data_IF_289459485214
#
_entry.id   IF_289459485214
#
_cell.length_a   1.000
_cell.length_b   1.000
_cell.length_c   1.000
_cell.angle_alpha   90.00
_cell.angle_beta   90.00
_cell.angle_gamma   90.00
#
_symmetry.space_group_name_H-M   'P 1'
#
loop_
_entity.id
_entity.type
_entity.pdbx_description
1 polymer ?
#
# COMPACT_ATOMS: atom_id res chain seq x y z
N UNK A 1 25.13 -9.07 25.55
CA UNK A 1 24.93 -8.32 24.43
C UNK A 1 23.94 -7.82 23.95
N UNK A 2 23.78 -6.63 23.30
CA UNK A 2 22.75 -5.72 22.65
C UNK A 2 21.46 -6.75 22.00
N UNK A 3 21.02 -6.38 22.11
CA UNK A 3 20.18 -6.75 21.35
C UNK A 3 19.83 -6.48 19.92
N UNK A 4 19.46 -7.65 18.73
CA UNK A 4 19.56 -7.09 17.01
C UNK A 4 17.86 -6.29 17.04
N UNK A 5 17.67 -5.56 16.02
CA UNK A 5 16.22 -5.03 15.84
C UNK A 5 16.08 -4.62 14.59
N UNK A 6 14.63 -4.29 14.23
CA UNK A 6 14.52 -3.75 12.85
C UNK A 6 13.14 -3.14 13.27
N UNK A 7 12.68 -2.26 12.86
CA UNK A 7 11.16 -1.62 12.60
C UNK A 7 10.39 -1.95 11.62
N UNK A 8 9.02 -1.87 12.02
CA UNK A 8 7.93 -2.69 10.95
C UNK A 8 7.34 -1.24 10.71
N UNK A 9 7.51 -0.64 9.30
CA UNK A 9 6.30 0.40 8.92
C UNK A 9 5.88 0.19 7.87
N UNK A 10 4.45 1.19 7.72
CA UNK A 10 4.12 1.16 6.50
C UNK A 10 4.05 2.80 6.15
N UNK A 11 4.92 2.77 5.22
CA UNK A 11 5.09 4.11 4.38
C UNK A 11 4.71 3.90 2.69
N UNK A 12 4.57 5.24 2.18
CA UNK A 12 4.15 5.26 0.87
C UNK A 12 5.00 6.80 0.07
N UNK A 13 5.69 5.93 -0.80
CA UNK A 13 6.83 6.77 -1.44
C UNK A 13 5.85 7.78 -2.71
N UNK A 14 5.58 9.04 -2.05
CA UNK A 14 4.39 9.87 -2.74
C UNK A 14 4.98 9.92 -4.58
N UNK A 15 6.18 10.04 -4.12
CA UNK A 15 6.78 10.53 -5.75
C UNK A 15 6.87 8.93 -6.43
N UNK A 16 6.89 7.78 -6.14
CA UNK A 16 6.97 6.98 -7.01
C UNK A 16 5.16 6.92 -7.27
N UNK A 17 4.24 7.05 -6.24
CA UNK A 17 2.92 7.27 -6.72
C UNK A 17 2.61 8.39 -7.89
N UNK A 18 3.54 9.34 -7.83
CA UNK A 18 3.54 10.26 -8.89
C UNK A 18 3.69 9.49 -10.30
N UNK A 19 4.90 8.70 -10.53
CA UNK A 19 5.11 8.82 -11.58
C UNK A 19 4.42 7.67 -11.92
N UNK A 20 3.75 6.46 -10.96
CA UNK A 20 3.08 5.76 -11.43
C UNK A 20 1.71 6.14 -12.09
N UNK A 21 1.21 7.55 -11.35
CA UNK A 21 0.38 8.07 -12.00
C UNK A 21 0.37 8.76 -13.52
N UNK A 22 1.86 9.64 -13.40
CA UNK A 22 1.98 9.87 -15.03
C UNK A 22 2.11 8.85 -16.10
N UNK A 23 2.76 7.82 -15.45
CA UNK A 23 3.04 6.65 -17.08
C UNK A 23 1.34 5.69 -16.97
N UNK A 24 0.67 5.93 -15.83
CA UNK A 24 -0.95 5.43 -16.27
C UNK A 24 -1.48 6.05 -16.98
N UNK A 25 -1.64 7.48 -17.14
CA UNK A 25 -2.14 8.74 -17.38
C UNK A 25 -1.47 8.77 -19.09
N UNK A 26 -0.66 8.55 -19.10
CA UNK A 26 0.10 8.29 -20.40
C UNK A 26 -0.44 7.01 -21.45
N UNK A 27 -0.38 6.04 -20.40
CA UNK A 27 -1.05 4.62 -21.47
C UNK A 27 -2.27 4.84 -21.76
N UNK A 28 -3.04 5.78 -20.53
CA UNK A 28 -4.48 5.59 -20.87
C UNK A 28 -5.07 6.64 -22.23
N UNK A 29 -3.97 7.55 -22.70
CA UNK A 29 -4.02 8.32 -23.68
C UNK A 29 -3.77 7.75 -24.80
N UNK A 30 -3.14 6.91 -25.16
CA UNK A 30 -2.22 6.18 -25.96
C UNK A 30 -3.59 4.66 -26.25
N UNK A 31 -3.98 4.34 -25.35
CA UNK A 31 -4.67 2.69 -25.69
C UNK A 31 -5.83 3.14 -26.33
N UNK A 32 -6.12 2.25 -27.13
CA UNK A 32 -6.98 2.16 -28.38
C UNK A 32 -8.39 2.39 -27.45
N UNK A 33 -8.20 1.27 -26.86
CA UNK A 33 -10.27 0.99 -25.60
C UNK A 33 -9.90 1.74 -24.91
N UNK A 34 -9.81 3.24 -24.58
CA UNK A 34 -10.16 4.55 -23.73
C UNK A 34 -10.44 5.22 -24.92
N UNK A 35 -10.23 5.08 -25.78
CA UNK A 35 -10.51 6.47 -26.86
C UNK A 35 -12.08 7.05 -27.21
N UNK A 36 -12.05 8.08 -26.83
CA UNK A 36 -13.50 8.99 -27.02
C UNK A 36 -14.27 8.80 -25.53
N UNK A 37 -13.36 8.10 -24.52
CA UNK A 37 -13.97 7.82 -23.32
C UNK A 37 -13.92 8.84 -22.42
N UNK A 38 -12.75 10.07 -22.46
CA UNK A 38 -12.79 11.27 -21.73
C UNK A 38 -11.85 10.61 -20.22
N UNK A 39 -11.16 9.49 -20.25
CA UNK A 39 -10.56 8.91 -18.95
C UNK A 39 -9.43 9.97 -18.55
N UNK A 40 -9.22 10.16 -17.13
CA UNK A 40 -8.58 11.22 -16.20
C UNK A 40 -8.01 10.58 -15.64
N UNK A 41 -6.98 10.55 -14.87
CA UNK A 41 -6.60 10.38 -13.59
C UNK A 41 -5.83 11.51 -12.81
N UNK A 42 -5.69 11.37 -11.65
CA UNK A 42 -4.57 12.85 -11.58
C UNK A 42 -5.59 12.87 -9.53
N UNK A 43 -4.26 13.75 -8.93
CA UNK A 43 -4.36 14.01 -7.80
C UNK A 43 -5.98 15.06 -7.36
N UNK A 44 -6.07 14.26 -6.13
CA UNK A 44 -7.16 15.23 -5.67
C UNK A 44 -6.99 15.61 -4.36
N UNK A 45 -6.03 16.83 -4.62
CA UNK A 45 -5.68 17.42 -2.82
C UNK A 45 -4.01 16.54 -2.73
N UNK A 46 -3.59 16.17 -1.47
CA UNK A 46 -2.01 15.81 -1.28
C UNK A 46 -1.71 13.86 -1.30
N UNK A 47 -2.98 13.27 -0.64
CA UNK A 47 -3.10 11.85 -0.33
C UNK A 47 -4.20 11.03 -1.20
N UNK A 48 -5.37 11.77 -2.14
CA UNK A 48 -6.33 11.26 -2.99
C UNK A 48 -5.92 11.39 -4.42
N UNK A 49 -6.65 10.30 -5.02
CA UNK A 49 -6.20 10.10 -6.47
C UNK A 49 -7.57 9.76 -6.85
N UNK A 50 -7.93 10.49 -8.35
CA UNK A 50 -9.37 10.83 -8.74
C UNK A 50 -9.14 9.93 -10.23
N UNK A 51 -9.66 8.88 -10.41
CA UNK A 51 -9.80 8.82 -11.69
C UNK A 51 -11.33 8.85 -12.32
N UNK A 52 -11.57 9.31 -13.58
CA UNK A 52 -12.60 9.50 -14.57
C UNK A 52 -12.83 8.91 -15.83
N UNK A 53 -13.76 8.24 -15.84
CA UNK A 53 -14.55 7.55 -17.25
C UNK A 53 -15.85 8.04 -17.58
N UNK A 54 -16.10 7.62 -19.13
CA UNK A 54 -17.44 7.62 -19.60
C UNK A 54 -18.30 6.65 -19.09
N UNK A 55 -17.93 5.71 -18.62
CA UNK A 55 -18.17 4.37 -18.32
C UNK A 55 -17.83 3.72 -17.04
N UNK A 56 -18.51 2.81 -16.10
CA UNK A 56 -18.03 2.31 -15.29
C UNK A 56 -16.97 1.13 -15.41
N UNK A 57 -17.45 0.32 -16.41
CA UNK A 57 -16.29 -0.10 -16.83
C UNK A 57 -15.12 0.27 -17.45
N UNK A 58 -14.98 1.29 -17.78
CA UNK A 58 -13.68 2.10 -18.37
C UNK A 58 -13.15 2.57 -17.31
N UNK A 59 -13.67 3.07 -15.92
CA UNK A 59 -13.18 3.92 -14.66
C UNK A 59 -12.38 2.48 -14.08
N UNK A 60 -13.10 1.22 -13.72
CA UNK A 60 -12.56 0.32 -13.21
C UNK A 60 -11.49 -0.23 -14.13
N UNK A 61 -11.52 -0.11 -15.29
CA UNK A 61 -9.97 -0.52 -16.38
C UNK A 61 -8.91 0.67 -15.97
N UNK A 62 -9.44 1.75 -16.07
CA UNK A 62 -8.43 2.98 -16.01
C UNK A 62 -7.67 2.17 -14.72
N UNK A 63 -8.48 1.89 -12.90
CA UNK A 63 -8.16 1.89 -11.75
C UNK A 63 -6.99 0.52 -12.10
N UNK A 64 -7.19 -0.25 -12.97
CA UNK A 64 -6.53 -1.64 -13.04
C UNK A 64 -5.14 -1.16 -13.66
N UNK A 65 -4.93 -0.22 -14.97
CA UNK A 65 -3.67 0.21 -15.84
C UNK A 65 -2.61 1.02 -14.21
N UNK A 66 -3.53 1.91 -13.11
CA UNK A 66 -2.92 2.24 -12.19
C UNK A 66 -2.62 1.84 -11.24
N UNK A 67 -3.04 0.72 -10.71
CA UNK A 67 -2.42 -0.34 -10.16
C UNK A 67 -1.35 -0.97 -10.29
N UNK A 68 -1.52 -1.66 -11.74
CA UNK A 68 -0.28 -2.49 -12.36
C UNK A 68 0.58 -1.17 -12.98
N UNK A 69 0.86 -0.35 -12.53
CA UNK A 69 1.91 0.94 -12.74
C UNK A 69 2.44 1.04 -11.08
N UNK A 70 1.89 0.92 -10.04
CA UNK A 70 2.17 0.74 -8.95
C UNK A 70 3.13 -0.03 -8.41
N UNK A 71 2.57 -1.13 -8.72
CA UNK A 71 3.34 -2.85 -8.94
C UNK A 71 4.38 -2.89 -9.09
N UNK A 72 4.57 -2.41 -10.64
CA UNK A 72 5.46 -2.12 -11.35
C UNK A 72 6.89 -1.44 -10.23
N UNK A 73 6.66 -0.33 -9.57
CA UNK A 73 7.17 0.18 -8.85
C UNK A 73 7.69 -0.28 -7.24
N UNK A 74 6.96 -1.16 -7.42
CA UNK A 74 7.65 -1.83 -5.56
C UNK A 74 6.42 -1.17 -4.67
N UNK A 75 4.96 -0.49 -4.95
CA UNK A 75 4.25 0.04 -4.13
C UNK A 75 2.99 -1.03 -4.27
N UNK A 76 2.49 -1.55 -3.02
CA UNK A 76 1.58 -2.11 -2.41
C UNK A 76 0.11 -1.80 -3.17
N UNK A 77 -0.65 -3.11 -3.60
CA UNK A 77 -2.11 -1.98 -3.73
C UNK A 77 -2.64 -2.24 -2.65
N UNK A 78 -1.82 -2.58 -1.42
CA UNK A 78 -2.68 -2.24 -0.29
C UNK A 78 -2.69 -0.84 0.47
N UNK A 79 -1.76 -0.26 -0.57
CA UNK A 79 -1.10 1.76 0.23
C UNK A 79 -1.95 2.20 -0.84
N UNK A 80 -3.19 1.65 -1.47
CA UNK A 80 -3.86 2.94 -2.59
C UNK A 80 -5.73 1.85 -1.90
N UNK A 81 -6.46 2.82 -1.02
CA UNK A 81 -7.73 2.22 -0.82
C UNK A 81 -8.59 3.10 -2.00
N UNK A 82 -8.85 2.34 -3.10
CA UNK A 82 -9.54 2.66 -4.17
C UNK A 82 -10.95 2.35 -3.27
N UNK A 83 -12.02 3.49 -3.46
CA UNK A 83 -13.55 3.35 -3.37
C UNK A 83 -14.21 2.67 -4.78
N UNK A 84 -15.51 2.85 -4.57
CA UNK A 84 -16.75 1.87 -5.68
C UNK A 84 -16.35 2.99 -6.77
N UNK A 85 -16.61 2.47 -8.07
CA UNK A 85 -17.28 3.51 -8.82
C UNK A 85 -18.51 4.24 -8.51
N UNK A 86 -18.86 5.57 -8.68
CA UNK A 86 -19.79 6.59 -8.67
C UNK A 86 -20.20 7.30 -9.64
N UNK A 87 -20.94 7.24 -9.92
CA UNK A 87 -22.13 8.09 -10.77
C UNK A 87 -22.38 9.32 -10.98
N UNK A 88 -21.48 10.65 -11.53
CA UNK A 88 -21.20 11.97 -11.82
C UNK A 88 -21.54 12.23 -12.64
N UNK A 89 -23.24 12.82 -12.93
CA UNK A 89 -23.27 13.14 -14.41
C UNK A 89 -23.32 12.23 -15.42
N UNK A 90 -22.33 12.71 -16.44
CA UNK A 90 -22.80 11.65 -17.42
C UNK A 90 -21.06 10.85 -17.17
N UNK A 91 -20.07 10.55 -15.86
CA UNK A 91 -19.05 10.42 -15.73
C UNK A 91 -19.58 9.11 -15.09
N UNK A 92 -18.53 8.04 -15.06
CA UNK A 92 -17.86 7.51 -14.08
C UNK A 92 -16.87 8.09 -13.08
N UNK A 93 -16.56 8.11 -11.31
CA UNK A 93 -15.38 8.22 -10.70
C UNK A 93 -15.28 7.54 -9.80
N UNK A 94 -13.99 7.16 -9.69
CA UNK A 94 -13.22 6.39 -8.40
C UNK A 94 -12.31 7.23 -7.51
N UNK A 95 -12.92 7.52 -6.56
CA UNK A 95 -11.52 8.41 -5.66
C UNK A 95 -10.91 7.34 -4.94
N UNK A 96 -9.85 7.38 -4.31
CA UNK A 96 -8.89 6.36 -3.32
C UNK A 96 -8.27 7.48 -2.49
N UNK A 97 -7.66 6.88 -1.90
CA UNK A 97 -7.11 7.52 -0.36
C UNK A 97 -5.81 6.65 -0.26
N UNK A 98 -4.05 7.01 -0.08
CA UNK A 98 -3.12 6.35 0.19
C UNK A 98 -3.26 6.39 1.64
N UNK A 99 -2.68 5.08 2.26
CA UNK A 99 -2.74 4.39 3.14
C UNK A 99 -1.08 4.03 3.81
N UNK A 100 -0.92 5.22 4.55
CA UNK A 100 0.47 4.98 5.31
C UNK A 100 0.16 4.76 6.68
N UNK A 101 1.33 4.12 7.25
CA UNK A 101 0.87 4.14 9.17
C UNK A 101 0.56 2.67 9.29
N UNK A 102 0.73 2.23 10.38
CA UNK A 102 0.30 1.39 11.32
C UNK A 102 -0.17 1.54 12.80
N UNK A 103 -1.85 1.65 12.16
CA UNK A 103 -2.92 1.67 13.30
C UNK A 103 -3.00 1.06 14.31
N UNK A 104 -3.38 1.41 15.11
CA UNK A 104 -3.48 0.59 16.48
C UNK A 104 -3.79 -0.61 16.35
N UNK A 105 -5.28 -0.96 15.57
CA UNK A 105 -5.73 -2.29 15.16
C UNK A 105 -5.22 -3.37 14.62
N UNK A 106 -4.02 -2.36 13.15
CA UNK A 106 -3.22 -3.13 12.43
C UNK A 106 -1.39 -3.93 13.71
N UNK A 107 -1.58 -2.58 14.55
CA UNK A 107 -0.37 -2.67 15.41
C UNK A 107 -0.52 -4.20 16.52
N UNK A 108 -2.17 -4.06 16.94
CA UNK A 108 -2.61 -5.11 17.75
C UNK A 108 -2.52 -6.87 17.00
N UNK A 109 -3.22 -6.42 15.65
CA UNK A 109 -3.00 -7.70 14.75
C UNK A 109 -1.30 -8.43 14.62
N UNK A 110 -0.42 -7.61 14.19
CA UNK A 110 0.92 -7.66 14.26
C UNK A 110 1.23 -8.24 15.29
N UNK A 111 1.32 -7.90 16.72
CA UNK A 111 2.16 -8.36 17.82
C UNK A 111 1.45 -9.44 18.33
N UNK A 112 0.16 -10.00 18.11
CA UNK A 112 -0.65 -11.05 18.73
C UNK A 112 -0.25 -12.27 17.44
N UNK A 113 0.57 -12.10 15.98
CA UNK A 113 0.15 -12.64 15.20
C UNK A 113 2.21 -13.01 15.50
N UNK A 114 2.73 -12.37 15.79
CA UNK A 114 4.27 -12.37 16.23
C UNK A 114 4.35 -13.29 17.48
N UNK A 115 3.70 -12.64 18.82
CA UNK A 115 3.24 -13.78 19.77
C UNK A 115 3.19 -15.04 19.73
N UNK A 116 2.01 -15.18 18.53
CA UNK A 116 1.62 -16.34 19.14
C UNK A 116 2.23 -17.96 17.68
N UNK A 117 3.07 -17.20 16.81
CA UNK A 117 3.15 -17.94 16.08
C UNK A 117 4.64 -17.46 15.16
N UNK A 118 5.32 -16.58 15.95
CA UNK A 118 6.78 -16.02 15.67
C UNK A 118 6.76 -16.98 16.71
N UNK A 119 8.76 -16.80 16.85
CA UNK A 119 9.56 -17.02 17.68
C UNK A 119 9.93 -16.95 19.41
N UNK A 120 9.52 -17.55 20.46
CA UNK A 120 9.53 -16.88 22.09
C UNK A 120 10.64 -16.18 22.38
N UNK A 121 11.65 -16.14 21.69
CA UNK A 121 12.70 -15.08 22.53
C UNK A 121 12.68 -13.25 21.64
N UNK A 122 11.19 -13.64 20.93
CA UNK A 122 11.59 -11.76 20.32
C UNK A 122 9.97 -10.98 21.25
N UNK A 123 10.89 -9.99 21.34
CA UNK A 123 10.08 -8.04 21.66
C UNK A 123 9.57 -7.45 21.09
N UNK A 124 8.31 -6.90 20.74
CA UNK A 124 7.59 -5.90 20.58
C UNK A 124 7.60 -4.83 20.98
N UNK A 125 7.55 -3.44 20.38
CA UNK A 125 7.04 -2.52 21.08
C UNK A 125 6.77 -1.60 20.02
N UNK A 126 5.20 -0.64 20.10
CA UNK A 126 4.48 -0.14 19.37
C UNK A 126 5.14 1.37 19.64
N UNK A 127 5.79 2.06 18.79
CA UNK A 127 6.16 3.31 18.97
C UNK A 127 5.19 4.43 17.72
N UNK A 128 4.61 4.88 18.20
CA UNK A 128 3.74 5.65 17.50
C UNK A 128 2.70 4.87 16.32
N UNK A 129 3.08 5.24 14.75
CA UNK A 129 2.39 4.35 13.56
C UNK A 129 3.55 3.08 13.04
N UNK A 130 4.63 2.55 14.07
CA UNK A 130 5.41 1.99 13.45
C UNK A 130 5.45 0.80 14.59
N UNK A 131 6.39 -0.31 14.58
CA UNK A 131 6.49 -1.33 15.70
C UNK A 131 8.16 -1.50 15.51
N UNK A 132 8.96 -1.84 16.18
CA UNK A 132 10.22 -2.15 16.67
C UNK A 132 10.00 -3.34 17.48
N UNK A 133 10.63 -4.44 16.81
CA UNK A 133 11.31 -5.80 16.69
C UNK A 133 12.21 -6.17 17.17
N UNK A 134 12.60 -6.53 18.39
CA UNK A 134 14.20 -7.10 18.88
C UNK A 134 14.05 -8.68 19.24
N UNK A 135 15.09 -9.10 19.42
CA UNK A 135 15.77 -10.46 19.57
C UNK A 135 17.13 -10.42 19.94
N UNK A 136 17.63 -11.78 20.61
CA UNK A 136 18.86 -11.79 21.02
C UNK A 136 19.68 -12.32 19.97
N UNK A 137 18.39 -12.92 18.90
CA UNK A 137 19.26 -14.02 18.25
C UNK A 137 18.51 -13.27 16.59
N UNK A 138 19.55 -12.98 15.45
CA UNK A 138 19.06 -12.32 14.41
C UNK A 138 18.03 -13.50 13.68
N UNK A 139 18.28 -14.48 13.48
CA UNK A 139 16.94 -16.00 12.99
C UNK A 139 16.20 -15.63 13.79
N UNK A 140 15.97 -14.96 14.69
CA UNK A 140 14.54 -14.80 15.27
C UNK A 140 13.86 -13.45 14.26
N UNK A 141 14.61 -12.45 13.92
CA UNK A 141 14.04 -11.44 13.17
C UNK A 141 13.84 -11.93 11.84
N UNK A 142 14.74 -12.73 11.50
CA UNK A 142 14.19 -12.83 9.70
C UNK A 142 13.00 -14.23 9.82
N UNK A 143 12.39 -14.92 11.03
CA UNK A 143 11.68 -15.73 10.98
C UNK A 143 10.68 -14.80 11.08
N UNK A 144 10.59 -13.48 12.39
CA UNK A 144 9.31 -12.91 11.77
C UNK A 144 8.79 -11.75 10.21
N UNK A 145 9.86 -11.51 10.01
CA UNK A 145 9.63 -10.92 8.41
C UNK A 145 9.03 -11.56 7.69
N UNK A 146 9.53 -13.02 7.42
CA UNK A 146 9.08 -14.19 7.06
C UNK A 146 7.77 -14.60 6.91
N UNK A 147 7.06 -14.96 8.62
CA UNK A 147 5.86 -14.67 9.17
C UNK A 147 5.02 -13.66 8.68
N UNK A 148 5.71 -11.97 8.75
CA UNK A 148 4.87 -11.15 8.45
C UNK A 148 4.37 -11.22 6.89
N UNK A 149 5.03 -11.25 5.44
CA UNK A 149 5.02 -11.50 4.30
C UNK A 149 4.24 -12.70 3.93
N UNK A 150 4.25 -13.53 4.80
CA UNK A 150 3.27 -14.65 4.53
C UNK A 150 1.69 -14.32 4.88
N UNK A 151 1.88 -13.40 5.98
CA UNK A 151 0.09 -13.30 6.27
C UNK A 151 -0.50 -12.14 5.95
N UNK A 152 -1.70 -12.80 5.63
CA UNK A 152 -2.92 -11.56 4.78
C UNK A 152 -3.11 -10.51 6.27
N UNK A 153 -2.51 -9.69 5.90
CA UNK A 153 -2.66 -7.96 6.34
C UNK A 153 -2.88 -7.20 5.53
N UNK A 154 -4.04 -6.09 5.85
CA UNK A 154 -4.66 -5.40 5.14
C UNK A 154 -3.81 -3.77 5.37
N UNK A 155 -2.73 -3.91 5.26
CA UNK A 155 -1.64 -3.06 5.52
C UNK A 155 -0.39 -3.64 4.82
N UNK A 156 0.32 -2.47 3.83
CA UNK A 156 1.56 -2.24 2.88
C UNK A 156 3.14 -2.74 4.27
N UNK A 157 3.66 -3.44 4.71
CA UNK A 157 4.37 -3.38 5.38
C UNK A 157 6.29 -3.28 4.92
N UNK A 158 6.93 -2.67 5.23
CA UNK A 158 8.24 -2.80 5.56
C UNK A 158 9.04 -2.83 6.37
N UNK A 159 10.20 -3.20 5.96
CA UNK A 159 11.30 -3.68 7.54
C UNK A 159 12.40 -2.64 7.73
N UNK A 160 12.86 -1.98 8.28
CA UNK A 160 13.54 -0.70 7.96
C UNK A 160 14.27 -0.44 9.23
N UNK A 161 15.64 -0.12 9.71
CA UNK A 161 15.93 0.33 10.31
C UNK A 161 16.56 -0.50 11.32
N UNK A 162 17.19 -1.49 10.50
CA UNK A 162 18.38 -2.72 11.27
C UNK A 162 19.51 -2.59 11.97
N UNK A 163 19.06 -2.67 13.13
CA UNK A 163 20.56 -2.36 13.99
C UNK A 163 21.02 -3.53 14.84
#
# INVERSE_FOLDING_TARGET
MADSSFDIVSKVDRQEVDNALNQAAKELSTRFDFRGTETTIAWKGDEAIELVSSTEERVKAALDVFQEKLVRRDISMKAFDAGDPQASGKTYRITGGLKQGIDQEHAKKINKLIRDEGPKGVKTQIQGEEIRVSSKKRDDLQAVQALLRGADLDVALQFVNYR
#
